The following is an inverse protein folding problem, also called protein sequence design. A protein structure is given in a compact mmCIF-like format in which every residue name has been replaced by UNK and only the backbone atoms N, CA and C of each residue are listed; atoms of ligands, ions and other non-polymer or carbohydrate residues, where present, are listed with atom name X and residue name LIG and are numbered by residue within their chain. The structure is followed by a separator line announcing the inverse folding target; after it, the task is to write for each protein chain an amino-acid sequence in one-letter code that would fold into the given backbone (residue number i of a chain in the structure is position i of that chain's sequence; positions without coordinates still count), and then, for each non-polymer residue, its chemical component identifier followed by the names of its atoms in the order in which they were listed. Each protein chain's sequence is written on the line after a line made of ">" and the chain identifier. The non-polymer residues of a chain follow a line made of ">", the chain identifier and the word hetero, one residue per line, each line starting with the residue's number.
data_IF_771845776445
#
_entry.id   IF_771845776445
#
_cell.length_a   1.000
_cell.length_b   1.000
_cell.length_c   1.000
_cell.angle_alpha   90.00
_cell.angle_beta   90.00
_cell.angle_gamma   90.00
#
_symmetry.space_group_name_H-M   'P 1'
#
loop_
_entity.id
_entity.type
_entity.pdbx_description
1 polymer ?
#
# COMPACT_ATOMS: atom_id res chain seq x y z
N UNK A 1 -14.66 9.35 24.92
CA UNK A 1 -15.77 10.06 23.62
C UNK A 1 -14.91 10.48 22.37
N UNK A 2 -13.38 10.03 22.63
CA UNK A 2 -12.69 10.07 21.44
C UNK A 2 -12.40 9.23 20.76
N UNK A 3 -12.29 7.62 21.41
CA UNK A 3 -12.40 6.46 20.62
C UNK A 3 -13.30 5.51 19.74
N UNK A 4 -14.43 6.39 19.55
CA UNK A 4 -15.33 6.52 18.68
C UNK A 4 -15.50 7.71 18.00
N UNK A 5 -15.17 8.77 18.01
CA UNK A 5 -15.13 9.43 17.09
C UNK A 5 -13.54 8.72 15.88
N UNK A 6 -13.11 8.19 16.27
CA UNK A 6 -11.40 7.38 15.96
C UNK A 6 -11.95 6.86 15.01
N UNK A 7 -12.68 5.70 15.86
CA UNK A 7 -13.75 4.37 14.89
C UNK A 7 -14.42 4.86 13.73
N UNK A 8 -15.43 5.62 13.77
CA UNK A 8 -15.65 6.22 12.84
C UNK A 8 -15.20 7.83 12.12
N UNK A 9 -14.36 7.06 12.04
CA UNK A 9 -12.80 8.44 11.18
C UNK A 9 -12.30 7.34 10.40
N UNK A 10 -12.71 5.82 10.80
CA UNK A 10 -11.97 5.14 9.54
C UNK A 10 -13.04 4.32 8.65
N UNK A 11 -14.06 4.43 8.45
CA UNK A 11 -15.18 4.51 7.36
C UNK A 11 -14.89 5.48 6.49
N UNK A 12 -14.92 7.02 7.12
CA UNK A 12 -14.43 8.05 6.05
C UNK A 12 -13.17 8.25 5.98
N UNK A 13 -11.81 7.30 6.25
CA UNK A 13 -10.48 6.69 5.39
C UNK A 13 -10.69 6.95 4.35
N UNK A 14 -11.82 6.03 3.57
CA UNK A 14 -12.02 5.96 1.92
C UNK A 14 -12.23 6.93 1.23
N UNK A 15 -13.13 8.08 1.48
CA UNK A 15 -13.45 8.97 0.83
C UNK A 15 -12.23 10.01 1.16
N UNK A 16 -11.48 10.06 1.94
CA UNK A 16 -10.96 10.82 3.01
C UNK A 16 -9.27 10.60 2.50
N UNK A 17 -9.01 9.37 1.91
CA UNK A 17 -7.81 8.60 1.46
C UNK A 17 -7.20 9.56 0.57
N UNK A 18 -7.66 10.24 -0.14
CA UNK A 18 -7.06 11.33 -1.00
C UNK A 18 -6.98 12.67 -0.24
N UNK A 19 -5.73 13.27 0.06
CA UNK A 19 -5.35 14.66 0.97
C UNK A 19 -5.76 15.59 1.21
N UNK A 20 -7.19 15.79 1.83
CA UNK A 20 -8.03 17.60 1.43
C UNK A 20 -7.14 17.66 3.11
N UNK A 21 -6.82 19.25 2.93
CA UNK A 21 -5.94 19.90 4.48
C UNK A 21 -6.87 20.26 5.33
N UNK A 22 -5.74 20.27 5.84
CA UNK A 22 -6.21 20.84 7.42
C UNK A 22 -7.04 20.50 8.44
N UNK A 23 -7.00 19.36 9.15
CA UNK A 23 -6.43 19.05 10.62
C UNK A 23 -5.48 18.20 10.97
N UNK A 24 -4.62 18.99 11.99
CA UNK A 24 -2.92 18.63 12.32
C UNK A 24 -2.97 17.16 13.05
N UNK A 25 -4.08 17.45 13.98
CA UNK A 25 -4.85 15.75 14.50
C UNK A 25 -4.60 14.27 14.05
N UNK A 26 -5.29 15.14 12.65
CA UNK A 26 -5.88 13.30 11.53
C UNK A 26 -4.40 13.21 11.03
N UNK A 27 -3.35 14.24 10.98
CA UNK A 27 -2.38 14.26 10.30
C UNK A 27 -1.51 13.19 11.40
N UNK A 28 -1.24 13.69 12.36
CA UNK A 28 -0.52 12.96 13.44
C UNK A 28 -0.88 12.05 13.86
N UNK A 29 -2.21 10.91 13.51
CA UNK A 29 -2.64 10.22 13.68
C UNK A 29 -2.29 9.12 12.61
N UNK A 30 -2.67 9.39 11.39
CA UNK A 30 -2.33 9.09 10.24
C UNK A 30 -1.11 8.67 10.31
N UNK A 31 -0.38 9.48 10.52
CA UNK A 31 1.73 9.00 11.17
C UNK A 31 2.01 8.13 11.79
N UNK A 32 1.25 8.32 13.02
CA UNK A 32 0.97 6.78 14.26
C UNK A 32 0.48 5.41 13.69
N UNK A 33 -0.50 5.44 12.96
CA UNK A 33 -0.93 4.09 12.43
C UNK A 33 -0.16 3.64 11.25
N UNK A 34 0.32 4.24 10.78
CA UNK A 34 1.26 4.29 9.31
C UNK A 34 2.34 2.75 9.70
N UNK A 35 1.83 1.88 8.78
CA UNK A 35 2.82 0.63 8.87
C UNK A 35 3.60 0.47 7.59
N UNK A 36 4.79 0.88 8.03
CA UNK A 36 5.57 0.31 6.60
C UNK A 36 6.09 -0.68 6.15
N UNK A 37 5.70 -1.14 4.69
CA UNK A 37 5.70 -2.69 4.19
C UNK A 37 6.99 -2.84 3.97
N UNK A 38 7.03 -4.44 3.53
CA UNK A 38 8.58 -4.69 2.95
C UNK A 38 8.84 -3.83 1.81
N UNK A 39 8.04 -4.23 1.10
CA UNK A 39 7.84 -3.33 -0.46
C UNK A 39 8.39 -2.03 -0.29
N UNK A 40 7.52 -1.22 0.63
CA UNK A 40 8.38 0.40 0.37
C UNK A 40 9.09 -0.14 0.90
N UNK A 41 9.74 -0.96 2.09
CA UNK A 41 11.28 -0.90 2.42
C UNK A 41 12.15 -1.03 1.39
N UNK A 42 12.12 -2.29 0.02
CA UNK A 42 12.41 -2.68 -0.73
C UNK A 42 12.32 -1.35 -1.96
N UNK A 43 11.07 -0.74 -2.17
CA UNK A 43 11.26 0.57 -3.43
C UNK A 43 11.71 2.00 -2.87
N UNK A 44 12.12 1.84 -1.54
CA UNK A 44 13.32 2.93 -1.31
C UNK A 44 14.73 2.72 -1.37
N UNK A 45 15.36 1.51 -1.38
CA UNK A 45 16.47 1.09 -1.71
C UNK A 45 16.65 1.40 -3.39
N UNK A 46 15.72 0.83 -4.11
CA UNK A 46 15.20 0.35 -5.34
C UNK A 46 15.30 2.08 -6.04
N UNK A 47 14.54 2.87 -5.64
CA UNK A 47 14.36 4.46 -5.43
C UNK A 47 15.91 5.06 -5.34
N UNK A 48 16.70 4.82 -4.72
CA UNK A 48 18.18 5.34 -4.02
C UNK A 48 18.91 4.91 -4.81
N UNK A 49 18.53 4.06 -5.78
CA UNK A 49 19.86 3.73 -6.50
C UNK A 49 19.69 3.62 -7.57
N UNK A 50 18.52 4.02 -8.57
CA UNK A 50 17.68 4.61 -9.47
C UNK A 50 18.76 5.52 -10.22
N UNK A 51 19.08 5.51 -11.36
CA UNK A 51 19.73 6.26 -12.25
C UNK A 51 19.45 6.89 -13.64
N UNK A 52 20.29 7.61 -14.09
CA UNK A 52 19.68 8.50 -15.36
C UNK A 52 19.40 6.94 -16.56
N UNK A 53 18.06 6.80 -16.99
CA UNK A 53 17.62 5.79 -18.20
C UNK A 53 17.11 4.82 -17.53
N UNK A 54 16.76 4.38 -16.06
CA UNK A 54 16.05 4.03 -15.63
C UNK A 54 14.38 4.13 -14.90
N UNK A 55 13.96 3.05 -15.37
CA UNK A 55 12.69 3.01 -14.84
C UNK A 55 12.19 1.61 -13.84
N UNK A 56 11.77 2.72 -12.67
CA UNK A 56 11.19 2.03 -11.54
C UNK A 56 9.68 1.98 -11.25
N UNK A 57 9.04 0.67 -11.50
CA UNK A 57 7.97 0.19 -11.83
C UNK A 57 7.60 -0.34 -10.39
N UNK A 58 6.40 0.13 -9.76
CA UNK A 58 5.58 -0.55 -8.34
C UNK A 58 4.16 -0.35 -9.17
N UNK A 59 4.54 -1.95 -9.03
CA UNK A 59 3.06 -2.80 -9.66
C UNK A 59 2.20 -3.54 -8.90
N UNK A 60 0.71 -2.78 -8.64
CA UNK A 60 -0.13 -3.82 -8.05
C UNK A 60 -1.95 -3.64 -8.42
N UNK A 61 -2.14 -4.45 -7.42
CA UNK A 61 -3.74 -4.34 -7.32
C UNK A 61 -4.50 -2.93 -6.91
N UNK A 62 -5.10 -2.24 -7.27
CA UNK A 62 -6.22 -1.28 -6.44
C UNK A 62 -6.26 -1.21 -5.16
N UNK A 63 -6.03 -0.43 -4.42
CA UNK A 63 -5.99 -0.47 -2.75
C UNK A 63 -4.58 -1.26 -2.18
N UNK A 64 -3.54 -1.70 -3.06
CA UNK A 64 -2.43 -1.68 -2.32
C UNK A 64 -1.62 -1.14 -1.81
N UNK A 65 -1.90 0.09 -2.20
CA UNK A 65 -1.38 1.71 -1.55
C UNK A 65 -0.03 1.84 -2.53
N UNK A 66 -0.45 1.93 -3.85
CA UNK A 66 0.83 2.17 -4.62
C UNK A 66 1.13 4.34 -4.56
N UNK A 67 -0.54 4.49 -4.63
CA UNK A 67 -0.44 6.10 -4.42
C UNK A 67 0.01 6.66 -3.60
N UNK A 68 -0.05 5.62 -2.35
CA UNK A 68 0.37 6.48 -1.27
C UNK A 68 2.28 6.63 -0.76
N UNK A 69 2.48 5.28 -1.35
CA UNK A 69 4.04 5.28 -1.19
C UNK A 69 4.77 6.46 -2.08
N UNK A 70 3.94 6.27 -3.67
CA UNK A 70 4.62 7.07 -4.86
C UNK A 70 4.44 8.75 -4.19
N UNK A 71 3.14 9.06 -3.74
CA UNK A 71 3.14 10.30 -2.69
C UNK A 71 4.41 10.72 -1.90
N UNK A 72 4.10 9.91 -0.93
CA UNK A 72 4.73 10.05 -0.09
C UNK A 72 6.28 10.33 -0.67
N UNK A 73 7.07 9.48 -1.30
CA UNK A 73 8.52 9.90 -1.88
C UNK A 73 8.65 10.94 -3.36
N UNK A 74 7.60 10.65 -3.55
CA UNK A 74 7.31 12.00 -4.49
C UNK A 74 8.04 13.28 -4.04
N UNK A 75 7.60 13.77 -2.44
CA UNK A 75 7.88 14.93 -1.94
C UNK A 75 9.59 15.34 -2.32
N UNK A 76 10.18 14.57 -1.88
CA UNK A 76 11.39 14.68 -1.59
C UNK A 76 12.30 14.29 -2.75
N UNK A 77 11.80 13.77 -3.34
CA UNK A 77 13.10 12.79 -4.76
C UNK A 77 12.15 13.57 -6.12
N UNK A 78 11.16 14.91 -6.32
CA UNK A 78 10.47 15.18 -7.50
C UNK A 78 11.92 16.38 -8.26
N UNK A 79 12.91 16.52 -7.43
CA UNK A 79 13.75 17.54 -8.23
C UNK A 79 14.49 16.61 -9.26
N UNK A 80 14.39 15.80 -8.93
CA UNK A 80 15.99 14.55 -9.27
C UNK A 80 15.33 13.21 -9.84
N UNK A 81 14.11 12.93 -9.73
CA UNK A 81 13.42 12.04 -10.34
C UNK A 81 11.83 12.23 -10.86
N UNK A 82 11.71 11.61 -11.72
CA UNK A 82 10.18 11.77 -12.56
C UNK A 82 9.24 11.08 -12.01
N UNK A 83 7.74 11.48 -11.12
CA UNK A 83 6.89 10.38 -10.64
C UNK A 83 5.91 10.65 -11.49
N UNK A 84 5.20 9.04 -11.56
CA UNK A 84 3.80 9.08 -12.18
C UNK A 84 3.13 8.61 -11.55
N UNK A 85 1.82 8.94 -10.45
CA UNK A 85 1.25 8.06 -9.12
C UNK A 85 0.27 7.33 -9.77
N UNK A 86 -0.22 7.23 -10.45
CA UNK A 86 -1.22 6.14 -11.22
C UNK A 86 -1.48 6.42 -13.31
N UNK A 87 -0.52 5.57 -13.31
CA UNK A 87 -0.63 5.45 -14.66
C UNK A 87 -1.76 5.04 -15.60
N UNK A 88 -2.92 4.86 -14.80
CA UNK A 88 -4.29 3.62 -15.49
C UNK A 88 -5.33 5.09 -15.41
N UNK A 89 -5.33 6.06 -14.91
CA UNK A 89 -6.63 7.07 -15.17
C UNK A 89 -5.67 8.23 -16.35
N UNK A 90 -6.48 8.51 -17.53
CA UNK A 90 -6.24 9.80 -18.27
C UNK A 90 -6.18 11.01 -17.34
N UNK A 91 -5.14 11.78 -17.90
CA UNK A 91 -5.36 12.93 -17.00
C UNK A 91 -6.20 13.89 -18.08
N UNK A 92 -7.08 13.22 -19.38
CA UNK A 92 -7.84 14.15 -20.03
C UNK A 92 -9.07 13.48 -20.66
N UNK A 93 -10.05 13.86 -20.94
CA UNK A 93 -11.10 13.07 -21.41
C UNK A 93 -11.30 12.35 -23.04
N UNK A 94 -9.94 12.38 -23.43
CA UNK A 94 -10.03 12.31 -24.71
C UNK A 94 -8.81 11.47 -24.69
N UNK A 95 -7.99 11.09 -24.07
CA UNK A 95 -6.75 10.25 -23.91
C UNK A 95 -6.76 9.06 -23.24
N UNK A 96 -6.84 7.69 -23.97
CA UNK A 96 -6.38 6.26 -22.97
C UNK A 96 -5.47 6.54 -22.42
N UNK A 97 -5.52 5.29 -21.01
CA UNK A 97 -4.15 5.11 -20.31
C UNK A 97 -2.87 4.56 -21.16
N UNK A 98 -3.50 4.23 -22.06
CA UNK A 98 -2.15 3.33 -23.31
C UNK A 98 -1.75 5.02 -23.41
N UNK A 99 -1.96 6.01 -24.55
CA UNK A 99 -1.55 7.07 -24.89
C UNK A 99 -0.97 7.54 -23.71
N UNK A 100 -1.46 8.15 -22.46
CA UNK A 100 -0.65 8.58 -21.36
C UNK A 100 0.48 7.65 -21.01
N UNK A 101 0.44 6.36 -20.98
CA UNK A 101 1.30 5.69 -21.11
C UNK A 101 3.12 5.75 -21.75
N UNK A 102 1.96 5.41 -23.41
CA UNK A 102 3.22 6.08 -24.66
C UNK A 102 3.76 7.35 -24.66
N UNK A 103 2.64 8.51 -24.00
CA UNK A 103 3.22 10.05 -23.84
C UNK A 103 4.50 9.91 -22.47
N UNK A 104 4.18 9.55 -21.79
CA UNK A 104 5.42 8.77 -20.23
C UNK A 104 6.75 8.81 -20.96
N UNK A 105 6.59 7.36 -21.48
CA UNK A 105 7.23 6.58 -21.87
C UNK A 105 8.04 7.28 -23.30
N UNK A 106 8.05 8.19 -23.97
CA UNK A 106 8.48 8.74 -24.96
C UNK A 106 9.43 10.20 -24.04
N UNK A 107 8.62 11.01 -23.60
CA UNK A 107 9.06 12.04 -22.37
C UNK A 107 10.25 11.82 -21.58
N UNK A 108 10.69 10.28 -21.02
CA UNK A 108 11.39 9.68 -20.14
C UNK A 108 12.28 9.61 -20.83
N UNK A 109 12.20 8.96 -22.65
CA UNK A 109 13.63 8.85 -23.30
C UNK A 109 13.94 9.62 -23.81
N UNK A 110 13.40 10.86 -23.92
CA UNK A 110 14.04 12.34 -23.99
C UNK A 110 14.59 13.06 -23.05
N UNK A 111 14.29 12.42 -21.52
CA UNK A 111 14.54 13.23 -20.50
C UNK A 111 15.96 12.09 -19.65
N UNK A 112 17.44 12.58 -19.68
CA UNK A 112 17.87 12.18 -18.67
C UNK A 112 17.68 11.67 -16.91
N UNK A 113 17.04 11.44 -16.85
CA UNK A 113 16.19 11.28 -15.41
C UNK A 113 15.18 10.07 -15.20
N UNK A 114 15.77 9.04 -14.12
CA UNK A 114 14.93 7.94 -13.70
C UNK A 114 13.56 8.08 -13.58
N UNK A 115 12.62 7.43 -14.42
CA UNK A 115 11.19 7.51 -14.06
C UNK A 115 10.27 6.52 -13.17
N UNK A 116 9.46 7.21 -12.39
CA UNK A 116 9.08 5.95 -11.04
C UNK A 116 7.65 6.05 -11.79
N UNK A 117 7.22 5.02 -11.44
CA UNK A 117 5.77 4.65 -12.28
C UNK A 117 4.57 3.86 -11.24
N UNK A 118 3.81 4.13 -10.82
CA UNK A 118 2.73 3.41 -10.07
C UNK A 118 2.15 3.23 -11.12
N UNK A 119 1.50 1.80 -11.42
CA UNK A 119 0.53 1.34 -12.39
C UNK A 119 -0.15 -0.48 -11.75
N UNK A 120 -1.61 -0.26 -12.82
CA UNK A 120 -1.99 -1.70 -12.31
C UNK A 120 -1.19 -2.61 -13.15
N UNK A 121 -0.81 -3.40 -12.55
CA UNK A 121 -0.99 -4.98 -13.55
C UNK A 121 -1.25 -5.34 -14.36
N UNK A 122 -2.81 -5.56 -14.59
CA UNK A 122 -3.58 -5.39 -15.65
C UNK A 122 -3.35 -4.02 -17.28
N UNK A 123 -3.11 -3.31 -16.43
CA UNK A 123 -2.56 -1.74 -17.36
C UNK A 123 -1.54 -2.29 -17.78
N UNK A 124 -0.74 -2.79 -17.73
CA UNK A 124 0.78 -3.33 -18.59
C UNK A 124 0.36 -4.90 -19.40
N UNK A 125 -0.44 -5.89 -18.97
CA UNK A 125 -1.48 -6.84 -19.91
C UNK A 125 -1.64 -5.97 -21.21
N UNK A 126 -2.36 -5.19 -21.24
CA UNK A 126 -3.09 -3.95 -21.95
C UNK A 126 -1.82 -3.32 -22.62
N UNK A 127 -0.66 -2.47 -22.46
CA UNK A 127 0.22 -1.28 -22.65
C UNK A 127 1.13 -2.62 -23.67
N UNK A 128 1.35 -3.76 -22.85
CA UNK A 128 2.67 -4.40 -24.00
C UNK A 128 1.91 -5.29 -25.30
N UNK A 129 0.34 -5.28 -25.76
CA UNK A 129 0.23 -5.60 -26.69
C UNK A 129 -0.38 -4.22 -27.48
N UNK A 130 -0.64 -3.61 -27.13
CA UNK A 130 -1.53 -2.06 -27.68
C UNK A 130 -0.41 -0.61 -27.48
N UNK A 131 0.69 -1.09 -27.11
CA UNK A 131 1.56 0.84 -26.92
C UNK A 131 2.23 1.00 -28.27
N UNK A 132 2.36 2.35 -28.00
CA UNK A 132 3.18 2.25 -30.08
C UNK A 132 4.61 1.89 -29.89
N UNK A 133 4.53 1.37 -31.30
CA UNK A 133 6.11 0.63 -31.68
C UNK A 133 7.25 1.45 -31.19
N UNK A 134 7.35 2.81 -30.85
CA UNK A 134 8.57 3.43 -30.60
C UNK A 134 8.67 3.22 -29.11
N UNK A 135 7.99 2.75 -28.77
CA UNK A 135 8.32 2.32 -26.88
C UNK A 135 8.00 0.97 -26.99
N UNK A 136 8.73 -0.05 -28.39
CA UNK A 136 8.67 -1.32 -28.07
C UNK A 136 9.91 -2.22 -27.56
N UNK A 137 10.82 -1.37 -26.79
CA UNK A 137 11.72 -1.89 -26.15
C UNK A 137 11.13 -1.90 -24.72
N UNK A 138 10.37 -1.00 -24.04
CA UNK A 138 9.77 -1.03 -22.79
C UNK A 138 8.70 -2.07 -22.83
N UNK A 139 7.63 -1.68 -24.13
CA UNK A 139 6.50 -3.35 -24.27
C UNK A 139 7.13 -4.49 -23.97
N UNK A 140 8.40 -4.81 -24.76
CA UNK A 140 9.21 -5.67 -24.42
C UNK A 140 9.78 -6.34 -23.01
N UNK A 141 10.19 -5.56 -22.46
CA UNK A 141 10.44 -5.42 -20.84
C UNK A 141 9.17 -6.00 -19.89
N UNK A 142 8.35 -5.13 -20.28
CA UNK A 142 6.58 -5.49 -19.75
C UNK A 142 6.20 -6.97 -20.24
N UNK A 143 6.56 -7.77 -21.59
CA UNK A 143 6.06 -8.45 -21.23
C UNK A 143 7.04 -9.77 -20.69
N UNK A 144 8.39 -9.91 -20.56
CA UNK A 144 9.39 -10.34 -19.98
C UNK A 144 8.59 -10.73 -18.42
N UNK A 145 8.59 -9.48 -17.61
CA UNK A 145 7.94 -9.29 -16.83
C UNK A 145 6.72 -10.20 -16.27
N UNK A 146 5.54 -9.71 -17.17
CA UNK A 146 4.55 -10.53 -17.42
C UNK A 146 4.34 -12.05 -17.08
N UNK A 147 5.54 -12.69 -18.18
CA UNK A 147 5.62 -13.90 -18.00
C UNK A 147 6.47 -14.25 -17.03
N UNK A 148 7.20 -13.66 -16.58
CA UNK A 148 7.50 -14.31 -14.84
C UNK A 148 8.98 -14.29 -14.54
N UNK A 149 9.60 -14.00 -15.96
CA UNK A 149 11.24 -13.50 -16.19
C UNK A 149 11.83 -12.94 -15.72
N UNK A 150 12.91 -12.96 -15.43
CA UNK A 150 13.90 -11.91 -14.88
C UNK A 150 13.94 -10.91 -16.07
N UNK A 151 14.07 -10.02 -15.76
CA UNK A 151 13.96 -8.06 -16.57
C UNK A 151 15.57 -7.61 -16.48
N UNK A 152 15.98 -6.95 -17.62
CA UNK A 152 17.53 -6.16 -17.36
C UNK A 152 17.83 -5.56 -16.66
N UNK A 153 18.71 -5.03 -16.57
CA UNK A 153 19.39 -4.02 -15.64
C UNK A 153 18.77 -2.49 -15.84
N UNK A 154 18.44 -2.35 -16.52
CA UNK A 154 17.78 -0.77 -16.60
C UNK A 154 16.12 -0.51 -16.38
N UNK A 155 15.79 -1.78 -15.93
CA UNK A 155 13.94 -1.66 -15.78
C UNK A 155 13.74 -2.32 -14.63
N UNK A 156 13.11 -1.80 -13.11
CA UNK A 156 12.75 -2.67 -12.16
C UNK A 156 11.80 -3.02 -11.86
N UNK A 157 11.00 -4.12 -11.58
CA UNK A 157 10.14 -4.28 -11.23
C UNK A 157 9.56 -4.48 -9.92
N UNK A 158 8.95 -3.76 -8.86
CA UNK A 158 8.22 -4.06 -7.57
C UNK A 158 6.62 -4.78 -7.66
N UNK A 159 6.43 -5.44 -7.70
CA UNK A 159 5.31 -6.25 -7.94
C UNK A 159 4.54 -6.80 -6.15
N UNK A 160 3.61 -5.81 -5.70
CA UNK A 160 2.72 -6.45 -4.59
C UNK A 160 2.31 -7.49 -4.45
N UNK A 161 2.35 -8.12 -5.09
CA UNK A 161 1.91 -9.90 -5.41
C UNK A 161 3.02 -10.74 -4.79
N UNK A 162 4.28 -10.46 -5.24
CA UNK A 162 5.38 -10.53 -4.52
C UNK A 162 5.92 -10.54 -3.04
N UNK A 163 5.17 -9.89 -2.43
CA UNK A 163 5.19 -9.91 -1.26
C UNK A 163 3.89 -10.27 -0.50
N UNK A 164 4.40 -11.22 0.82
CA UNK A 164 3.66 -12.18 1.41
C UNK A 164 2.99 -11.52 2.14
N UNK A 165 1.69 -10.85 2.26
CA UNK A 165 0.41 -10.25 3.18
C UNK A 165 0.21 -11.10 4.86
N UNK A 166 0.19 -12.26 4.10
CA UNK A 166 0.33 -13.53 5.31
C UNK A 166 0.88 -14.79 5.15
N UNK A 167 1.83 -15.32 6.41
CA UNK A 167 2.00 -15.98 6.28
C UNK A 167 1.98 -16.52 7.13
N UNK A 168 2.41 -18.31 7.73
CA UNK A 168 2.37 -19.37 8.47
C UNK A 168 3.85 -19.35 9.54
N UNK A 169 3.77 -19.35 10.70
CA UNK A 169 4.34 -19.74 12.01
C UNK A 169 3.94 -20.24 12.82
N UNK A 170 4.28 -21.13 13.28
CA UNK A 170 4.43 -22.43 14.36
C UNK A 170 2.89 -22.61 14.28
N UNK A 171 2.12 -23.19 13.16
CA UNK A 171 0.62 -23.77 12.80
C UNK A 171 -0.30 -22.34 13.20
N UNK A 172 -0.01 -21.20 13.44
CA UNK A 172 -0.80 -20.07 13.23
C UNK A 172 -0.59 -19.30 12.06
N UNK A 173 -1.67 -18.36 11.42
CA UNK A 173 -1.51 -17.86 10.48
C UNK A 173 -1.28 -16.55 11.10
N UNK A 174 -0.07 -15.85 10.31
CA UNK A 174 0.26 -14.24 10.95
C UNK A 174 0.21 -13.46 9.93
N UNK A 175 0.49 -12.29 9.84
CA UNK A 175 -0.02 -10.81 9.32
C UNK A 175 1.51 -10.15 9.17
N UNK A 176 2.36 -9.70 8.67
CA UNK A 176 3.72 -8.17 8.83
C UNK A 176 2.71 -7.30 9.02
N UNK A 177 1.58 -7.28 8.22
CA UNK A 177 1.02 -5.82 8.04
C UNK A 177 -0.34 -5.51 9.48
N UNK A 178 -1.40 -6.45 9.54
CA UNK A 178 -2.52 -6.55 10.60
C UNK A 178 -2.18 -6.54 12.00
N UNK A 179 -1.29 -7.30 12.23
CA UNK A 179 -0.70 -7.60 13.58
C UNK A 179 -0.36 -6.34 14.03
N UNK A 180 0.84 -5.54 13.50
CA UNK A 180 1.45 -4.08 13.87
C UNK A 180 0.45 -2.81 13.91
N UNK A 181 -0.67 -3.08 12.61
CA UNK A 181 -1.66 -2.40 12.98
C UNK A 181 -3.10 -2.62 13.93
N UNK A 182 -3.26 -3.43 14.07
CA UNK A 182 -4.20 -3.27 15.16
C UNK A 182 -3.59 -3.50 16.50
N UNK A 183 -2.25 -3.68 16.74
CA UNK A 183 -1.42 -3.51 17.90
C UNK A 183 -1.27 -1.77 18.00
N UNK A 184 -1.10 -1.32 17.51
CA UNK A 184 -0.98 0.63 17.13
C UNK A 184 -2.43 0.92 17.94
N UNK A 185 -3.75 0.09 17.06
CA UNK A 185 -4.99 0.99 17.14
C UNK A 185 -5.58 0.71 18.46
N UNK A 186 -4.89 -0.33 18.94
CA UNK A 186 -5.19 -0.82 20.58
C UNK A 186 -4.67 -0.09 21.78
N UNK A 187 -3.08 0.32 21.24
CA UNK A 187 -1.97 1.03 22.20
C UNK A 187 -2.80 2.49 21.96
N UNK A 188 -3.00 3.23 21.26
CA UNK A 188 -3.82 4.09 21.26
C UNK A 188 -5.18 4.39 21.76
N UNK A 189 -5.73 3.24 21.62
CA UNK A 189 -7.45 2.91 22.48
C UNK A 189 -6.95 3.44 24.48
N UNK A 190 -5.65 2.04 24.54
CA UNK A 190 -5.09 2.00 26.08
C UNK A 190 -4.41 3.30 26.30
N UNK A 191 -3.50 4.13 25.81
CA UNK A 191 -2.84 4.79 26.13
C UNK A 191 -4.07 5.97 26.88
N UNK A 192 -5.21 6.59 25.83
CA UNK A 192 -6.44 7.17 26.28
C UNK A 192 -7.06 6.82 27.58
N UNK A 193 -7.38 5.63 27.55
CA UNK A 193 -7.82 5.26 28.98
C UNK A 193 -7.38 5.50 29.86
N UNK A 194 -6.16 4.60 30.11
CA UNK A 194 -4.81 4.93 31.27
C UNK A 194 -4.76 6.61 31.26
N UNK A 195 -4.18 7.53 31.15
CA UNK A 195 -4.41 8.69 31.16
C UNK A 195 -5.93 9.85 31.38
N UNK A 196 -6.74 8.60 31.76
CA UNK A 196 -8.34 8.45 31.97
C UNK A 196 -8.18 7.87 33.77
N UNK A 197 -7.29 7.14 33.90
CA UNK A 197 -7.18 6.32 35.19
C UNK A 197 -5.96 6.50 35.76
N UNK A 198 -5.80 7.00 36.41
CA UNK A 198 -4.08 7.11 37.04
C UNK A 198 -4.00 5.54 38.61
N UNK A 199 -3.85 4.32 37.16
CA UNK A 199 -3.66 3.17 37.83
C UNK A 199 -2.45 2.52 37.32
N UNK A 200 -1.93 2.61 38.58
CA UNK A 200 -0.22 1.91 38.28
C UNK A 200 -0.20 0.61 38.57
N UNK A 201 0.51 0.25 37.92
CA UNK A 201 0.70 -1.56 37.62
C UNK A 201 0.78 -1.60 35.60
N UNK A 202 1.60 -1.94 35.04
CA UNK A 202 2.22 -2.22 33.54
C UNK A 202 1.42 -3.97 33.75
N UNK A 203 0.05 -3.94 32.83
CA UNK A 203 -0.11 -5.31 32.39
C UNK A 203 -0.76 -5.07 30.63
N UNK A 204 0.38 -6.04 30.38
CA UNK A 204 0.36 -6.15 28.67
C UNK A 204 -0.33 -7.42 28.33
N UNK A 205 -2.17 -6.87 27.19
CA UNK A 205 -2.29 -7.97 26.96
C UNK A 205 -1.97 -9.54 25.61
N UNK A 206 -2.33 -10.08 26.49
CA UNK A 206 -2.30 -11.83 25.24
C UNK A 206 -2.67 -11.48 24.22
N UNK A 207 -2.26 -11.37 23.38
CA UNK A 207 -2.33 -11.72 21.82
C UNK A 207 -2.95 -13.02 21.41
N UNK A 208 -3.85 -13.19 21.03
CA UNK A 208 -4.04 -14.39 20.51
C UNK A 208 -5.50 -14.76 19.19
N UNK A 209 -4.91 -14.22 18.16
CA UNK A 209 -5.04 -14.80 17.00
C UNK A 209 -5.65 -15.77 16.70
N UNK A 210 -6.59 -16.17 16.98
CA UNK A 210 -7.61 -17.41 16.81
C UNK A 210 -8.43 -16.86 14.86
N UNK A 211 -7.36 -17.38 14.38
CA UNK A 211 -7.69 -17.68 12.56
C UNK A 211 -8.93 -18.85 13.24
N UNK A 212 -10.48 -18.34 13.03
CA UNK A 212 -11.41 -19.52 12.39
C UNK A 212 -11.57 -19.46 11.65
N UNK A 213 -11.52 -20.47 10.39
CA UNK A 213 -11.98 -20.90 9.41
C UNK A 213 -13.56 -21.27 9.73
N UNK A 214 -14.53 -20.44 9.38
CA UNK A 214 -15.88 -20.87 9.48
C UNK A 214 -15.99 -21.12 7.84
N UNK A 215 -16.56 -21.92 7.70
CA UNK A 215 -17.05 -22.04 6.35
C UNK A 215 -18.05 -21.31 5.00
N UNK A 216 -17.97 -20.46 5.65
CA UNK A 216 -18.43 -18.68 5.35
C UNK A 216 -17.08 -17.48 5.38
N UNK A 217 -17.00 -17.07 3.89
CA UNK A 217 -15.77 -16.11 3.97
C UNK A 217 -15.77 -14.70 4.90
N UNK A 218 -15.48 -15.23 5.99
CA UNK A 218 -15.50 -14.18 6.97
C UNK A 218 -13.50 -14.11 7.86
N UNK A 219 -13.08 -13.11 8.11
CA UNK A 219 -11.65 -13.36 9.06
C UNK A 219 -12.50 -12.84 10.29
N UNK A 220 -12.47 -13.76 11.49
CA UNK A 220 -12.80 -12.95 12.60
C UNK A 220 -11.97 -12.89 13.60
N UNK A 221 -11.29 -11.68 13.97
CA UNK A 221 -10.35 -11.65 15.16
C UNK A 221 -11.11 -11.59 16.60
N UNK A 222 -10.84 -12.78 17.17
CA UNK A 222 -11.29 -12.14 18.64
C UNK A 222 -10.30 -11.53 19.49
N UNK A 223 -10.32 -10.31 20.35
CA UNK A 223 -9.81 -10.42 21.07
C UNK A 223 -10.05 -10.41 22.84
N UNK A 224 -9.18 -11.23 23.03
CA UNK A 224 -9.84 -11.60 24.64
C UNK A 224 -9.21 -10.50 25.39
N UNK A 225 -9.72 -9.71 25.83
CA UNK A 225 -9.61 -8.86 27.01
C UNK A 225 -10.41 -9.36 28.37
N UNK A 226 -9.15 -9.20 29.69
CA UNK A 226 -9.31 -10.21 30.11
C UNK A 226 -10.60 -10.18 31.57
N UNK A 227 -10.88 -11.13 32.21
CA UNK A 227 -11.73 -11.69 33.29
C UNK A 227 -13.23 -11.02 33.75
N UNK A 228 -13.41 -10.08 33.14
CA UNK A 228 -14.81 -9.38 33.16
C UNK A 228 -16.02 -9.66 31.81
N UNK A 229 -15.54 -10.33 30.71
CA UNK A 229 -15.87 -10.94 29.69
C UNK A 229 -16.34 -10.19 28.79
N UNK A 230 -15.62 -8.76 28.65
CA UNK A 230 -15.94 -7.37 27.50
C UNK A 230 -14.87 -8.00 26.05
N UNK A 231 -15.43 -8.64 25.35
CA UNK A 231 -15.07 -9.12 24.05
C UNK A 231 -15.12 -7.58 22.95
N UNK A 232 -13.88 -7.46 22.39
CA UNK A 232 -13.76 -6.25 21.18
C UNK A 232 -14.41 -7.65 20.36
N UNK A 233 -14.72 -7.58 19.55
CA UNK A 233 -15.22 -8.68 18.16
C UNK A 233 -14.78 -7.37 17.06
N UNK A 234 -13.46 -7.90 16.38
CA UNK A 234 -13.09 -6.79 15.12
C UNK A 234 -13.67 -8.05 14.28
N UNK A 235 -14.64 -7.55 13.17
CA UNK A 235 -14.93 -8.57 12.50
C UNK A 235 -14.13 -7.98 11.04
N UNK A 236 -13.21 -8.88 10.83
CA UNK A 236 -12.72 -7.86 9.14
C UNK A 236 -13.09 -8.75 8.20
N UNK A 237 -13.86 -8.16 7.50
CA UNK A 237 -14.75 -8.55 6.31
C UNK A 237 -13.80 -8.63 4.67
N UNK A 238 -13.60 -9.04 4.59
CA UNK A 238 -13.17 -9.37 2.88
C UNK A 238 -14.37 -9.28 2.05
N UNK A 239 -14.39 -8.04 1.49
CA UNK A 239 -15.37 -8.41 0.68
C UNK A 239 -14.98 -8.80 -1.17
N UNK A 240 -15.02 -10.09 -1.61
CA UNK A 240 -14.61 -10.31 -2.69
C UNK A 240 -16.10 -9.20 -3.59
N UNK A 241 -14.96 -8.64 -4.48
CA UNK A 241 -15.59 -7.77 -5.60
C UNK A 241 -15.63 -9.05 -6.33
N UNK A 242 -16.92 -9.56 -7.43
CA UNK A 242 -16.72 -10.08 -8.37
C UNK A 242 -16.40 -9.18 -9.51
#
# INVERSE_FOLDING_TARGET
>A
MEFIKVLSLLPKSSPFAVSTEYDTTLVSYKDYQYIKTDIEANFEKVLLQSSGNEVVFLCGSSGDGKSKILTRFSKYYKSIKDFHLDATHSFSLHQTAIQALDEKFSEFKENNRPLIIGVNIVMFGHYSRKGSNENYDIKTFIKVFLAGNQTSENNTFLDFESYTKFYFSDGEGRSSFAEPFLEKLILAYWSHLFYKKKCGQPWWPKFATNLMQNQDKYLLGLLLLNYEARYILVVITCRDYY
#
